data_IF_673739029909
#
_entry.id   IF_673739029909
#
_cell.length_a   1.000
_cell.length_b   1.000
_cell.length_c   1.000
_cell.angle_alpha   90.00
_cell.angle_beta   90.00
_cell.angle_gamma   90.00
#
_symmetry.space_group_name_H-M   'P 1'
#
loop_
_entity.id
_entity.type
_entity.pdbx_description
1 polymer ?
#
# COMPACT_ATOMS: atom_id res chain seq x y z
N UNK A 1 -16.92 0.97 25.06
CA UNK A 1 -17.18 0.52 23.55
C UNK A 1 -15.10 -0.18 24.34
N UNK A 2 -14.95 -0.91 24.49
CA UNK A 2 -13.55 -1.58 24.84
C UNK A 2 -13.32 -2.04 23.32
N UNK A 3 -12.66 -1.40 22.64
CA UNK A 3 -12.41 -1.71 21.13
C UNK A 3 -11.39 -2.78 21.20
N UNK A 4 -11.54 -4.17 20.73
CA UNK A 4 -10.48 -4.96 21.55
C UNK A 4 -9.08 -4.82 20.90
N UNK A 5 -8.18 -4.92 21.15
CA UNK A 5 -6.97 -4.31 20.96
C UNK A 5 -6.45 -5.31 19.91
N UNK A 6 -6.91 -6.54 19.30
CA UNK A 6 -6.40 -6.61 17.96
C UNK A 6 -7.34 -6.44 17.28
N UNK A 7 -8.39 -5.87 17.39
CA UNK A 7 -9.29 -5.20 16.20
C UNK A 7 -8.33 -4.15 15.88
N UNK A 8 -8.29 -3.57 16.89
CA UNK A 8 -7.66 -2.14 16.37
C UNK A 8 -6.22 -2.27 15.69
N UNK A 9 -5.24 -3.37 15.90
CA UNK A 9 -4.31 -3.86 15.11
C UNK A 9 -4.46 -4.11 13.78
N UNK A 10 -5.36 -5.10 13.90
CA UNK A 10 -5.49 -4.89 12.19
C UNK A 10 -5.74 -4.14 11.09
N UNK A 11 -6.77 -2.93 11.88
CA UNK A 11 -7.26 -1.80 11.10
C UNK A 11 -6.31 -0.90 11.22
N UNK A 12 -5.38 -0.92 11.81
CA UNK A 12 -4.30 -0.14 11.54
C UNK A 12 -3.26 -0.69 11.24
N UNK A 13 -3.07 -2.00 11.00
CA UNK A 13 -1.80 -3.00 9.87
C UNK A 13 -2.51 -2.55 8.20
N UNK A 14 -3.97 -2.49 8.20
CA UNK A 14 -4.43 -2.37 6.90
C UNK A 14 -4.47 -0.86 6.05
N UNK A 15 -4.80 0.19 7.19
CA UNK A 15 -4.46 1.27 7.25
C UNK A 15 -3.14 1.80 7.23
N UNK A 16 -2.16 1.73 7.92
CA UNK A 16 -0.76 1.84 7.51
C UNK A 16 -0.41 1.01 5.98
N UNK A 17 -0.83 -0.08 5.93
CA UNK A 17 -0.62 -0.73 3.92
C UNK A 17 -1.03 -0.11 2.98
N UNK A 18 -2.08 0.81 3.08
CA UNK A 18 -2.62 1.60 2.27
C UNK A 18 -2.39 3.25 2.59
N UNK A 19 -1.80 3.73 3.36
CA UNK A 19 -0.99 4.72 3.50
C UNK A 19 0.63 5.18 2.53
N UNK A 20 1.00 3.91 3.15
CA UNK A 20 2.32 3.09 1.87
C UNK A 20 1.93 3.35 0.72
N UNK A 21 1.08 2.60 0.24
CA UNK A 21 0.55 2.65 -1.30
C UNK A 21 0.65 4.28 -1.67
N UNK A 22 -0.19 4.83 -0.69
CA UNK A 22 -0.67 6.15 -1.61
C UNK A 22 0.29 7.00 -1.49
N UNK A 23 1.62 6.75 -0.79
CA UNK A 23 2.90 7.79 -0.48
C UNK A 23 3.82 7.28 -1.63
N UNK A 24 3.91 6.03 -1.88
CA UNK A 24 4.53 5.27 -2.98
C UNK A 24 3.98 5.74 -4.09
N UNK A 25 2.72 6.27 -4.96
CA UNK A 25 1.98 6.38 -5.80
C UNK A 25 2.29 7.94 -6.10
N UNK A 26 2.17 8.57 -4.78
CA UNK A 26 2.17 10.37 -4.91
C UNK A 26 4.14 9.76 -5.15
N UNK A 27 5.14 9.43 -4.86
CA UNK A 27 6.19 9.48 -5.25
C UNK A 27 6.22 9.43 -6.36
N UNK A 28 5.95 8.29 -7.37
CA UNK A 28 6.25 7.53 -8.76
C UNK A 28 5.59 9.20 -9.40
N UNK A 29 4.54 9.31 -8.89
CA UNK A 29 3.25 10.59 -9.71
C UNK A 29 4.32 11.98 -9.79
N UNK A 30 5.19 12.22 -9.29
CA UNK A 30 6.34 13.40 -8.77
C UNK A 30 7.65 13.45 -9.50
N UNK A 31 8.00 11.66 -9.42
CA UNK A 31 9.10 11.19 -10.51
C UNK A 31 8.90 11.03 -11.58
N UNK A 32 8.06 11.12 -12.35
CA UNK A 32 7.75 10.17 -13.35
C UNK A 32 6.29 10.72 -14.12
N UNK A 33 6.33 12.25 -13.95
CA UNK A 33 5.37 13.10 -14.34
C UNK A 33 5.66 14.14 -15.04
N UNK A 34 4.93 14.36 -16.48
CA UNK A 34 5.71 15.02 -17.33
C UNK A 34 5.24 16.82 -16.86
N UNK A 35 6.35 17.60 -17.53
CA UNK A 35 6.06 18.88 -17.18
C UNK A 35 4.71 19.76 -18.08
N UNK A 36 4.34 18.75 -19.08
CA UNK A 36 2.96 19.01 -20.13
C UNK A 36 1.89 19.97 -18.82
N UNK A 37 0.70 20.66 -19.19
CA UNK A 37 -0.16 21.65 -18.62
C UNK A 37 -1.30 19.36 -18.30
N UNK A 38 -0.70 18.96 -17.83
CA UNK A 38 -1.94 17.28 -17.57
C UNK A 38 -1.43 16.03 -16.82
N UNK A 39 -2.28 15.43 -15.77
CA UNK A 39 -1.86 14.41 -14.95
C UNK A 39 -1.50 13.31 -15.91
N UNK A 40 -0.68 13.35 -17.22
CA UNK A 40 0.29 12.67 -17.68
C UNK A 40 1.51 12.01 -17.43
N UNK A 41 1.99 10.83 -17.31
CA UNK A 41 2.92 10.07 -16.88
C UNK A 41 3.54 9.52 -18.08
N UNK A 42 5.09 9.36 -17.55
CA UNK A 42 6.14 9.25 -18.60
C UNK A 42 5.66 7.65 -19.11
N UNK A 43 6.19 6.80 -19.53
CA UNK A 43 5.46 5.08 -20.10
C UNK A 43 6.16 4.33 -18.93
N UNK A 44 7.89 5.05 -18.70
CA UNK A 44 8.53 4.43 -17.19
C UNK A 44 7.18 4.22 -16.02
N UNK A 45 6.68 6.07 -16.03
CA UNK A 45 5.76 6.06 -14.67
C UNK A 45 4.73 5.53 -14.83
N UNK A 46 4.11 4.70 -15.54
CA UNK A 46 3.08 4.19 -15.89
C UNK A 46 3.05 2.70 -15.35
N UNK A 47 4.66 2.20 -16.09
CA UNK A 47 4.97 0.79 -15.62
C UNK A 47 5.32 0.63 -14.26
N UNK A 48 5.98 2.15 -13.73
CA UNK A 48 6.68 1.83 -12.50
C UNK A 48 5.24 2.06 -11.41
N UNK A 49 4.13 2.91 -11.55
CA UNK A 49 2.76 2.47 -10.71
C UNK A 49 1.99 1.09 -10.93
N UNK A 50 2.36 0.57 -11.95
CA UNK A 50 1.81 -0.70 -12.08
C UNK A 50 2.54 -1.74 -11.01
N UNK A 51 3.86 -1.38 -11.31
CA UNK A 51 4.73 -2.07 -10.24
C UNK A 51 4.66 -1.76 -8.62
N UNK A 52 4.10 -0.72 -8.43
CA UNK A 52 3.75 -0.16 -7.10
C UNK A 52 2.55 -0.85 -6.77
N UNK A 53 1.68 -1.16 -7.61
CA UNK A 53 0.39 -1.83 -6.92
C UNK A 53 0.54 -3.57 -7.11
N UNK A 54 1.65 -4.08 -7.52
CA UNK A 54 1.69 -5.59 -7.92
C UNK A 54 2.44 -5.29 -6.23
N UNK A 55 3.06 -4.59 -5.86
CA UNK A 55 3.86 -4.55 -4.60
C UNK A 55 2.80 -4.40 -3.51
N UNK A 56 1.93 -3.70 -3.34
CA UNK A 56 1.11 -3.54 -2.51
C UNK A 56 0.14 -4.51 -2.61
N UNK A 57 -0.08 -5.43 -3.52
CA UNK A 57 -0.96 -6.61 -3.40
C UNK A 57 -0.34 -7.52 -2.95
N UNK A 58 1.20 -7.58 -3.07
CA UNK A 58 2.18 -8.73 -2.60
C UNK A 58 2.26 -8.37 -0.82
N UNK A 59 2.16 -7.45 -0.72
CA UNK A 59 2.25 -6.39 0.67
C UNK A 59 1.16 -7.27 1.76
N UNK A 60 -0.21 -6.59 0.83
CA UNK A 60 -1.49 -7.48 1.25
C UNK A 60 -1.26 -8.35 1.60
N UNK A 61 -0.96 -9.37 0.99
CA UNK A 61 -1.02 -10.99 1.11
C UNK A 61 -0.43 -11.49 2.46
N UNK A 62 1.33 -10.61 2.11
CA UNK A 62 1.93 -10.85 3.36
C UNK A 62 1.36 -10.44 4.30
N UNK A 63 0.87 -9.51 4.23
CA UNK A 63 0.09 -8.97 5.53
C UNK A 63 -0.59 -9.99 6.67
N UNK A 64 -1.40 -10.29 5.61
CA UNK A 64 -2.70 -11.40 5.65
C UNK A 64 -2.17 -12.92 6.16
N UNK A 65 -1.18 -13.16 5.55
CA UNK A 65 -0.52 -14.62 6.36
C UNK A 65 0.37 -13.93 7.69
N UNK A 66 1.04 -12.84 7.58
CA UNK A 66 1.47 -12.88 9.22
C UNK A 66 0.54 -12.93 9.91
N UNK A 67 -0.21 -11.81 9.81
CA UNK A 67 -1.56 -12.01 10.87
C UNK A 67 -2.38 -13.19 11.98
N UNK A 68 -2.47 -14.14 10.50
CA UNK A 68 -2.75 -15.32 10.60
C UNK A 68 -1.75 -16.22 11.43
N UNK A 69 -0.21 -16.29 11.41
CA UNK A 69 0.41 -16.51 12.18
C UNK A 69 0.33 -16.41 13.43
N UNK A 70 0.02 -14.96 13.74
CA UNK A 70 -0.22 -14.64 15.10
C UNK A 70 -1.57 -14.75 15.59
N UNK A 71 -2.52 -15.17 15.13
CA UNK A 71 -3.84 -15.67 15.99
C UNK A 71 -3.54 -16.97 16.08
N UNK A 72 -3.03 -17.99 15.75
CA UNK A 72 -2.33 -19.38 16.11
C UNK A 72 -1.77 -19.48 17.41
N UNK A 73 -0.89 -18.36 17.86
CA UNK A 73 0.29 -18.51 18.72
C UNK A 73 -0.79 -18.06 20.11
N UNK A 74 -2.30 -17.74 20.62
CA UNK A 74 -3.11 -17.55 21.70
C UNK A 74 -3.89 -18.50 21.65
#
# INVERSE_FOLDING_TARGET
MDVDAEMVRQVALSAGAVALFVVAAVVVGRTYGETAPGTELTPTGGLALVGVLAGFILLMTLAGIWLERQDFDS
#
